data_IF_269987254247
#
_entry.id   IF_269987254247
#
_cell.length_a   1.000
_cell.length_b   1.000
_cell.length_c   1.000
_cell.angle_alpha   90.00
_cell.angle_beta   90.00
_cell.angle_gamma   90.00
#
_symmetry.space_group_name_H-M   'P 1'
#
loop_
_entity.id
_entity.type
_entity.pdbx_description
1 polymer ?
#
# COMPACT_ATOMS: atom_id res chain seq x y z
N UNK A 1 -1.92 -9.37 18.03
CA UNK A 1 -1.24 -10.09 16.81
C UNK A 1 -1.80 -11.34 16.34
N UNK A 2 -1.90 -10.90 15.35
CA UNK A 2 -2.64 -12.20 14.35
C UNK A 2 -1.66 -13.08 13.48
N UNK A 3 -0.71 -12.93 12.99
CA UNK A 3 0.29 -13.83 12.39
C UNK A 3 1.94 -13.08 13.16
N UNK A 4 2.71 -13.96 13.55
CA UNK A 4 4.42 -12.96 13.58
C UNK A 4 5.25 -13.21 12.29
N UNK A 5 5.66 -12.28 11.57
CA UNK A 5 5.89 -12.64 10.32
C UNK A 5 8.14 -12.97 10.27
N UNK A 6 8.04 -12.18 11.48
CA UNK A 6 9.71 -12.37 11.83
C UNK A 6 10.30 -13.41 11.92
N UNK A 7 9.88 -14.64 12.33
CA UNK A 7 10.06 -15.79 12.49
C UNK A 7 10.73 -16.93 11.23
N UNK A 8 9.25 -16.43 9.59
CA UNK A 8 9.13 -16.74 8.57
C UNK A 8 10.44 -16.28 7.80
N UNK A 9 11.11 -14.75 8.13
CA UNK A 9 11.42 -13.82 7.48
C UNK A 9 11.03 -13.01 6.89
N UNK A 10 9.76 -12.88 7.01
CA UNK A 10 9.09 -12.01 6.98
C UNK A 10 9.40 -10.24 6.83
N UNK A 11 10.67 -9.79 6.74
CA UNK A 11 10.38 -8.71 7.57
C UNK A 11 10.61 -7.96 6.80
N UNK A 12 10.10 -6.45 7.84
CA UNK A 12 9.88 -5.06 7.12
C UNK A 12 8.77 -5.22 5.93
N UNK A 13 7.44 -5.82 6.52
CA UNK A 13 6.49 -6.04 5.59
C UNK A 13 5.97 -4.84 5.26
N UNK A 14 5.12 -4.53 3.80
CA UNK A 14 4.58 -2.88 3.59
C UNK A 14 3.12 -3.79 2.79
N UNK A 15 3.03 -3.79 1.54
CA UNK A 15 2.09 -3.91 0.70
C UNK A 15 1.27 -5.36 0.90
N UNK A 16 0.18 -5.51 1.19
CA UNK A 16 -0.40 -6.93 1.63
C UNK A 16 -1.94 -6.91 0.77
N UNK A 17 -2.59 -8.04 -0.14
CA UNK A 17 -3.51 -8.37 -0.30
C UNK A 17 -4.47 -9.57 0.11
N UNK A 18 -5.36 -9.88 -0.71
CA UNK A 18 -5.92 -11.48 -0.10
C UNK A 18 -6.39 -12.00 -1.73
N UNK A 19 -6.15 -12.85 -2.45
CA UNK A 19 -6.49 -13.67 -3.40
C UNK A 19 -7.98 -13.93 -3.35
N UNK A 20 -8.24 -14.86 -4.25
CA UNK A 20 -9.41 -15.03 -4.20
C UNK A 20 -10.08 -16.34 -4.02
N UNK A 21 -8.91 -17.25 -3.04
CA UNK A 21 -9.36 -18.14 -2.13
C UNK A 21 -8.91 -17.77 -0.38
N UNK A 22 -8.96 -16.37 -0.56
CA UNK A 22 -8.96 -15.68 0.97
C UNK A 22 -7.54 -15.97 1.75
N UNK A 23 -6.68 -16.30 0.71
CA UNK A 23 -5.14 -16.47 1.24
C UNK A 23 -4.32 -15.23 0.91
N UNK A 24 -3.79 -14.79 2.28
CA UNK A 24 -3.16 -13.79 2.30
C UNK A 24 -1.53 -13.30 1.73
N UNK A 25 -1.34 -12.31 0.74
CA UNK A 25 -0.15 -12.19 0.47
C UNK A 25 0.36 -10.62 0.73
N UNK A 26 1.99 -10.90 1.42
CA UNK A 26 2.37 -9.83 1.74
C UNK A 26 3.79 -9.53 1.16
N UNK A 27 4.20 -8.46 0.64
CA UNK A 27 5.38 -7.91 0.27
C UNK A 27 6.24 -7.04 1.29
N UNK A 28 7.35 -8.09 1.14
CA UNK A 28 8.55 -6.89 2.65
C UNK A 28 9.60 -7.21 1.82
N UNK A 29 10.72 -6.45 2.85
CA UNK A 29 11.88 -6.45 2.33
C UNK A 29 12.39 -7.93 2.31
N UNK A 30 11.60 -9.19 3.34
CA UNK A 30 11.76 -10.02 3.17
C UNK A 30 11.42 -11.02 1.63
N UNK A 31 10.73 -10.61 0.96
CA UNK A 31 10.73 -11.36 -0.37
C UNK A 31 8.87 -11.14 -0.32
N UNK A 32 8.14 -12.20 -1.02
CA UNK A 32 7.13 -12.22 -1.15
C UNK A 32 6.28 -13.53 -0.17
N UNK A 33 5.09 -13.40 0.63
CA UNK A 33 4.93 -14.09 1.38
C UNK A 33 3.41 -14.77 1.10
N UNK A 34 2.84 -15.85 0.55
CA UNK A 34 1.39 -16.50 0.44
C UNK A 34 1.01 -17.18 1.78
N UNK A 35 0.29 -16.76 3.07
CA UNK A 35 -0.35 -17.23 3.55
C UNK A 35 -1.87 -17.62 3.73
N UNK A 36 -2.32 -19.25 4.49
CA UNK A 36 -3.14 -19.65 4.41
C UNK A 36 -4.30 -18.31 5.22
N UNK A 37 -5.28 -18.30 4.76
CA UNK A 37 -6.69 -17.59 5.24
C UNK A 37 -6.88 -17.63 6.37
N UNK A 38 -6.46 -18.19 7.38
CA UNK A 38 -6.86 -18.57 9.04
C UNK A 38 -5.17 -18.04 9.53
N UNK A 39 -4.32 -17.76 8.95
CA UNK A 39 -3.20 -17.92 9.40
C UNK A 39 -2.59 -19.01 10.04
N UNK A 40 -2.59 -19.90 9.74
CA UNK A 40 -2.71 -21.38 10.17
C UNK A 40 -0.83 -21.37 9.80
N UNK A 41 -0.29 -20.73 8.62
CA UNK A 41 0.85 -21.31 8.40
C UNK A 41 1.11 -20.46 6.62
N UNK A 42 2.34 -20.21 6.22
CA UNK A 42 3.31 -20.10 5.04
C UNK A 42 2.89 -21.00 4.17
N UNK A 43 2.00 -20.83 3.16
CA UNK A 43 1.54 -21.77 2.03
C UNK A 43 2.73 -21.70 0.71
N UNK A 44 3.56 -20.41 0.61
CA UNK A 44 4.58 -20.04 -0.32
C UNK A 44 5.21 -19.17 0.17
N UNK A 45 6.77 -18.97 -0.13
CA UNK A 45 7.48 -17.99 0.07
C UNK A 45 8.89 -17.76 -0.74
N UNK A 46 8.66 -16.53 -1.59
CA UNK A 46 9.77 -15.68 -2.62
C UNK A 46 10.71 -15.28 -1.39
N UNK A 47 12.19 -15.40 -0.64
CA UNK A 47 12.92 -14.74 0.00
C UNK A 47 13.42 -13.88 -0.87
N UNK A 48 13.70 -12.66 -0.23
CA UNK A 48 15.42 -12.14 -0.82
C UNK A 48 16.49 -12.31 0.37
N UNK A 49 17.47 -13.04 -0.51
CA UNK A 49 18.38 -13.03 0.04
C UNK A 49 19.30 -12.13 1.54
N UNK A 50 19.26 -11.12 0.54
CA UNK A 50 19.55 -9.57 1.56
C UNK A 50 18.59 -8.28 1.88
N UNK A 51 17.49 -8.68 2.74
CA UNK A 51 16.55 -7.89 2.70
C UNK A 51 16.77 -6.31 3.04
N UNK A 52 18.10 -5.91 3.75
CA UNK A 52 18.85 -4.99 3.85
C UNK A 52 19.29 -3.93 2.59
N UNK A 53 19.39 -4.47 1.39
CA UNK A 53 19.32 -4.01 0.60
C UNK A 53 17.89 -3.31 -0.29
N UNK A 54 16.81 -4.02 0.11
CA UNK A 54 15.73 -4.30 -0.63
C UNK A 54 15.53 -2.44 0.22
N UNK A 55 14.96 -1.57 -0.92
CA UNK A 55 14.04 -0.31 -0.77
C UNK A 55 13.03 -0.90 -0.08
N UNK A 56 12.04 0.66 0.47
CA UNK A 56 10.67 0.44 0.92
C UNK A 56 9.57 -0.04 0.19
N UNK A 57 8.42 -0.02 0.60
CA UNK A 57 7.14 0.21 -0.40
C UNK A 57 7.10 -0.63 -1.05
N UNK A 58 7.69 -2.27 -0.90
CA UNK A 58 7.41 -3.64 -1.47
C UNK A 58 5.57 -3.57 -1.53
N UNK A 59 4.99 -3.84 -2.84
CA UNK A 59 3.84 -3.87 -2.93
C UNK A 59 3.29 -5.16 -3.78
N UNK A 60 2.12 -5.51 -3.12
CA UNK A 60 1.61 -6.43 -3.78
C UNK A 60 -0.09 -6.19 -4.13
N UNK A 61 -0.50 -6.61 -5.26
CA UNK A 61 -2.32 -6.21 -5.84
C UNK A 61 -2.52 -7.61 -6.11
N UNK A 62 -3.99 -8.37 -5.62
CA UNK A 62 -4.51 -9.18 -6.34
C UNK A 62 -5.40 -8.88 -7.35
N UNK A 63 -5.18 -9.05 -8.94
CA UNK A 63 -5.95 -8.47 -10.24
C UNK A 63 -6.47 -9.99 -10.45
N UNK A 64 -7.18 -9.72 -11.44
CA UNK A 64 -7.77 -11.16 -12.23
C UNK A 64 -7.34 -12.23 -11.67
N UNK A 65 -7.02 -12.86 -10.71
CA UNK A 65 -6.38 -14.46 -10.54
C UNK A 65 -4.80 -14.10 -10.21
N UNK A 66 -4.26 -13.21 -10.78
CA UNK A 66 -3.23 -12.83 -10.68
C UNK A 66 -2.53 -12.11 -9.19
N UNK A 67 -1.48 -12.30 -9.31
CA UNK A 67 -0.60 -11.40 -8.36
C UNK A 67 0.63 -10.14 -8.90
N UNK A 68 0.46 -8.87 -8.96
CA UNK A 68 1.24 -8.04 -9.39
C UNK A 68 2.51 -8.34 -7.92
N UNK A 69 3.75 -8.13 -8.21
CA UNK A 69 4.07 -7.60 -6.90
C UNK A 69 5.01 -7.12 -7.23
N UNK A 70 5.73 -6.03 -6.48
CA UNK A 70 7.12 -4.77 -6.81
C UNK A 70 7.88 -4.60 -5.96
N UNK A 71 9.04 -4.63 -6.09
CA UNK A 71 10.31 -4.09 -5.32
C UNK A 71 11.12 -4.10 -5.99
N UNK A 72 11.74 -3.11 -4.92
CA UNK A 72 13.11 -1.91 -5.45
C UNK A 72 14.68 -2.83 -4.94
N UNK A 73 15.77 -2.47 -5.55
CA UNK A 73 16.83 -2.80 -4.46
C UNK A 73 17.39 -1.13 -4.41
N UNK A 74 18.17 -1.04 -3.55
CA UNK A 74 17.67 0.58 -2.94
C UNK A 74 19.21 1.19 -3.66
N UNK A 75 20.05 0.06 -4.08
CA UNK A 75 21.18 1.13 -4.57
C UNK A 75 21.22 1.05 -6.07
N UNK A 76 20.48 0.34 -6.63
CA UNK A 76 20.68 0.23 -8.42
C UNK A 76 19.31 1.35 -8.58
N UNK A 77 18.22 1.55 -8.01
CA UNK A 77 17.69 2.47 -7.93
C UNK A 77 16.39 1.69 -9.18
N UNK A 78 16.72 0.12 -9.24
CA UNK A 78 15.87 -0.63 -10.08
C UNK A 78 14.77 -1.24 -9.51
N UNK A 79 13.20 -0.62 -9.72
CA UNK A 79 12.20 -1.39 -9.45
C UNK A 79 11.85 -2.84 -10.35
N UNK A 80 11.90 -3.71 -9.77
CA UNK A 80 11.22 -5.28 -10.08
C UNK A 80 9.50 -5.30 -10.16
N UNK A 81 9.02 -5.40 -11.31
CA UNK A 81 7.45 -5.94 -11.24
C UNK A 81 7.70 -7.35 -11.62
N UNK A 82 6.67 -7.73 -11.50
CA UNK A 82 6.27 -9.23 -11.56
C UNK A 82 4.36 -9.75 -11.34
N UNK A 83 4.21 -10.44 -12.55
CA UNK A 83 3.29 -10.91 -12.56
C UNK A 83 2.91 -12.43 -12.18
N UNK A 84 2.18 -12.72 -10.85
CA UNK A 84 2.56 -14.45 -10.92
C UNK A 84 1.26 -14.80 -10.78
N UNK A 85 0.97 -16.09 -10.80
CA UNK A 85 0.10 -17.45 -10.49
C UNK A 85 0.03 -17.21 -8.87
N UNK A 86 -0.84 -17.95 -8.39
CA UNK A 86 -1.28 -18.15 -6.53
C UNK A 86 -0.32 -19.32 -6.56
N UNK A 87 0.23 -19.99 -7.47
CA UNK A 87 1.40 -21.19 -7.22
C UNK A 87 2.66 -20.64 -7.59
N UNK A 88 3.14 -19.07 -7.41
CA UNK A 88 4.29 -18.66 -7.70
C UNK A 88 4.84 -18.18 -8.76
N UNK A 89 4.51 -19.67 -9.48
CA UNK A 89 4.97 -19.54 -11.10
C UNK A 89 4.74 -17.84 -11.94
N UNK A 90 6.01 -17.53 -12.36
CA UNK A 90 6.15 -16.00 -13.01
C UNK A 90 5.42 -16.38 -14.04
N UNK A 91 4.68 -15.07 -14.66
CA UNK A 91 4.30 -15.24 -16.23
C UNK A 91 4.84 -13.84 -16.91
N UNK A 92 5.22 -12.90 -16.00
CA UNK A 92 5.90 -11.61 -16.55
C UNK A 92 6.54 -11.34 -15.61
N UNK A 93 7.96 -10.72 -15.93
CA UNK A 93 8.85 -10.05 -15.07
C UNK A 93 9.75 -8.73 -16.26
N UNK A 94 9.80 -7.69 -15.30
CA UNK A 94 10.68 -6.56 -16.53
C UNK A 94 10.88 -5.86 -15.06
N UNK A 95 11.75 -4.58 -15.17
CA UNK A 95 12.39 -3.72 -14.95
C UNK A 95 11.43 -2.44 -15.00
N UNK A 96 11.39 -1.48 -13.88
CA UNK A 96 10.62 -0.15 -13.64
C UNK A 96 11.92 0.65 -13.66
N UNK A 97 12.52 1.84 -14.15
CA UNK A 97 13.34 2.54 -13.61
C UNK A 97 12.72 3.61 -12.24
N UNK A 98 13.59 4.11 -11.63
CA UNK A 98 13.09 4.43 -10.29
C UNK A 98 12.67 3.90 -8.78
N UNK A 99 12.16 4.38 -8.29
CA UNK A 99 11.60 3.85 -6.90
C UNK A 99 10.22 3.94 -6.98
N UNK A 100 9.18 2.66 -7.24
CA UNK A 100 8.02 2.72 -6.87
C UNK A 100 7.80 2.87 -5.72
N UNK A 101 6.61 3.12 -5.02
CA UNK A 101 5.95 3.63 -4.07
C UNK A 101 4.60 3.60 -3.88
N UNK A 102 3.72 3.25 -4.71
CA UNK A 102 2.70 2.61 -4.63
C UNK A 102 2.09 1.88 -5.57
N UNK A 103 1.25 0.82 -5.77
CA UNK A 103 0.63 0.74 -7.48
C UNK A 103 -0.87 -0.06 -6.88
N UNK A 104 -1.89 0.21 -7.52
CA UNK A 104 -3.18 -0.18 -7.51
C UNK A 104 -3.54 -0.83 -8.71
N UNK A 105 -4.50 -1.56 -8.71
CA UNK A 105 -4.83 -2.30 -10.11
C UNK A 105 -6.69 -1.73 -10.43
N UNK A 106 -7.27 -1.63 -11.30
CA UNK A 106 -8.95 -1.62 -11.18
C UNK A 106 -9.08 -3.84 -11.34
N UNK A 107 -10.19 -3.69 -11.72
CA UNK A 107 -11.12 -5.12 -11.53
C UNK A 107 -10.56 -5.36 -12.97
N UNK A 108 -10.68 -4.34 -13.96
CA UNK A 108 -10.04 -4.56 -15.58
C UNK A 108 -9.07 -5.33 -16.07
N UNK A 109 -8.32 -4.75 -15.13
CA UNK A 109 -6.61 -4.75 -15.42
C UNK A 109 -5.45 -3.49 -15.49
N UNK A 110 -6.16 -2.72 -15.37
CA UNK A 110 -6.01 -1.10 -15.80
C UNK A 110 -5.02 -0.86 -13.97
N UNK A 111 -3.35 -1.04 -14.73
CA UNK A 111 -2.47 -1.04 -13.37
C UNK A 111 -1.75 0.73 -13.04
N UNK A 112 -2.27 1.22 -12.22
CA UNK A 112 -1.37 2.34 -11.94
C UNK A 112 -0.67 2.50 -10.95
N UNK A 113 0.43 3.37 -10.89
CA UNK A 113 1.61 3.53 -10.34
C UNK A 113 2.34 4.55 -9.84
N UNK A 114 2.87 4.98 -8.51
CA UNK A 114 3.77 6.53 -8.46
C UNK A 114 5.12 5.81 -8.33
N UNK A 115 6.16 6.50 -8.13
CA UNK A 115 7.62 6.85 -7.68
C UNK A 115 7.86 7.57 -6.55
N UNK A 116 8.56 7.56 -5.84
CA UNK A 116 9.59 8.19 -5.14
C UNK A 116 9.93 9.45 -6.37
N UNK A 117 9.28 11.10 -5.65
CA UNK A 117 9.98 12.11 -6.45
C UNK A 117 11.38 12.35 -6.23
N UNK A 118 12.51 11.28 -6.62
CA UNK A 118 14.20 11.92 -6.33
C UNK A 118 14.77 12.91 -7.47
N UNK A 119 14.42 12.94 -8.47
CA UNK A 119 14.12 14.05 -9.34
C UNK A 119 13.41 15.46 -9.42
N UNK A 120 12.61 15.27 -8.36
CA UNK A 120 11.78 16.88 -7.93
C UNK A 120 10.21 17.19 -8.84
N UNK A 121 10.22 15.69 -9.48
CA UNK A 121 8.92 15.83 -10.49
C UNK A 121 8.18 13.92 -9.98
N UNK A 122 6.96 14.24 -9.52
CA UNK A 122 6.14 12.85 -9.65
C UNK A 122 5.34 12.96 -11.07
N UNK A 123 5.03 11.38 -10.39
CA UNK A 123 4.10 11.23 -11.59
C UNK A 123 3.12 9.89 -11.19
N UNK A 124 1.97 9.60 -11.61
CA UNK A 124 1.31 8.78 -11.78
C UNK A 124 1.06 8.25 -13.24
N UNK A 125 1.53 6.88 -13.35
CA UNK A 125 1.17 6.41 -14.48
C UNK A 125 0.69 5.21 -14.92
N UNK A 126 0.30 4.80 -16.11
CA UNK A 126 -0.37 3.52 -15.98
C UNK A 126 0.31 2.59 -17.21
N UNK A 127 -1.03 1.21 -16.95
CA UNK A 127 -0.68 0.42 -17.99
C UNK A 127 -1.67 -0.74 -17.71
N UNK A 128 -1.43 -1.84 -18.38
CA UNK A 128 -2.44 -2.97 -18.66
C UNK A 128 -2.15 -3.62 -18.30
N UNK A 129 -2.53 -4.90 -17.32
CA UNK A 129 -1.84 -6.35 -17.30
C UNK A 129 -1.53 -7.19 -18.41
N UNK A 130 -1.93 -7.20 -19.47
CA UNK A 130 -1.83 -7.80 -20.23
C UNK A 130 -0.79 -7.58 -21.66
N UNK A 131 -0.47 -6.36 -21.40
CA UNK A 131 0.41 -5.52 -21.66
C UNK A 131 1.54 -4.21 -20.46
N UNK A 132 2.25 -4.88 -19.71
CA UNK A 132 2.91 -4.42 -18.87
C UNK A 132 3.96 -3.80 -19.29
N UNK A 133 4.20 -3.54 -20.61
CA UNK A 133 5.58 -3.40 -20.96
C UNK A 133 5.70 -1.44 -21.24
N UNK A 134 4.04 -0.87 -21.51
CA UNK A 134 3.61 0.30 -22.26
C UNK A 134 3.38 1.06 -20.95
N UNK A 135 4.34 1.64 -20.07
CA UNK A 135 3.83 2.86 -19.01
C UNK A 135 3.51 4.16 -19.95
N UNK A 136 2.09 4.77 -19.47
CA UNK A 136 1.97 6.07 -19.81
C UNK A 136 1.84 6.89 -18.64
N UNK A 137 1.99 8.59 -18.78
CA UNK A 137 2.11 9.53 -18.00
C UNK A 137 0.20 9.62 -18.06
N UNK A 138 -0.08 9.32 -16.19
CA UNK A 138 -1.58 10.08 -16.09
C UNK A 138 -1.85 10.94 -15.89
N UNK A 139 -1.15 11.44 -14.95
CA UNK A 139 -0.79 12.66 -14.36
C UNK A 139 0.57 12.91 -13.82
N UNK A 140 1.36 14.56 -13.75
CA UNK A 140 2.48 14.99 -13.60
C UNK A 140 2.54 16.27 -12.72
N UNK A 141 3.05 16.37 -11.45
CA UNK A 141 3.32 17.51 -10.94
C UNK A 141 4.99 17.99 -9.84
N UNK A 142 5.65 19.13 -10.38
CA UNK A 142 6.60 19.75 -9.69
C UNK A 142 5.97 20.13 -8.21
N UNK A 143 4.97 20.61 -7.97
CA UNK A 143 4.87 21.09 -6.63
C UNK A 143 3.97 19.82 -5.31
N UNK A 144 3.77 18.96 -5.99
CA UNK A 144 2.87 17.59 -5.21
C UNK A 144 3.83 16.67 -5.24
N UNK A 145 3.93 15.42 -4.91
CA UNK A 145 4.52 14.02 -4.71
C UNK A 145 3.32 13.42 -4.40
N UNK A 146 2.78 12.37 -5.55
CA UNK A 146 1.82 10.95 -5.06
C UNK A 146 2.59 10.18 -4.47
N UNK A 147 2.24 9.70 -2.91
CA UNK A 147 2.83 9.31 -2.16
C UNK A 147 1.54 7.23 -1.92
N UNK A 148 0.77 7.70 -1.99
CA UNK A 148 -0.59 6.64 -1.82
C UNK A 148 -1.62 6.33 -3.18
N UNK A 149 -2.02 5.33 -3.99
CA UNK A 149 -3.21 4.94 -4.47
C UNK A 149 -4.23 4.12 -4.40
N UNK A 150 -4.99 4.53 -4.76
CA UNK A 150 -6.45 3.70 -4.82
C UNK A 150 -7.57 3.75 -6.39
N UNK A 151 -6.95 3.05 -6.83
CA UNK A 151 -8.26 2.67 -8.06
C UNK A 151 -9.49 2.89 -8.06
N UNK A 152 -10.26 3.62 -8.43
CA UNK A 152 -11.67 3.67 -8.25
C UNK A 152 -12.62 3.01 -9.40
N UNK A 153 -12.01 3.09 -10.43
CA UNK A 153 -12.25 2.67 -11.55
C UNK A 153 -11.31 2.81 -12.76
N UNK A 154 -11.49 2.76 -14.08
CA UNK A 154 -10.33 3.18 -15.00
C UNK A 154 -10.16 4.34 -15.42
N UNK A 155 -11.80 5.59 -14.94
CA UNK A 155 -11.10 6.68 -14.88
C UNK A 155 -11.02 7.85 -14.23
N UNK A 156 -11.31 7.08 -12.81
CA UNK A 156 -10.56 7.30 -11.61
C UNK A 156 -10.03 7.37 -10.26
N UNK A 157 -8.98 8.18 -10.37
CA UNK A 157 -8.16 7.35 -8.84
C UNK A 157 -8.38 8.36 -7.09
N UNK A 158 -8.01 8.05 -6.46
CA UNK A 158 -7.95 8.81 -5.39
C UNK A 158 -6.20 8.41 -4.68
N UNK A 159 -5.65 9.40 -4.90
CA UNK A 159 -4.32 10.06 -4.47
C UNK A 159 -4.18 10.49 -2.75
N UNK A 160 -3.02 9.90 -1.99
CA UNK A 160 -2.43 11.04 -1.15
C UNK A 160 -1.19 11.36 -1.67
N UNK A 161 -1.24 12.94 -1.47
CA UNK A 161 -0.32 13.91 -1.87
C UNK A 161 0.33 14.70 -0.61
N UNK A 162 1.51 14.45 -1.09
CA UNK A 162 2.49 15.81 -0.01
C UNK A 162 3.02 16.66 -0.77
N UNK A 163 3.05 18.20 -0.50
CA UNK A 163 4.07 18.71 -1.07
C UNK A 163 5.21 19.20 -0.51
N UNK A 164 5.41 19.29 -2.37
CA UNK A 164 7.50 18.99 -2.44
C UNK A 164 8.03 20.70 -2.10
N UNK A 165 9.59 20.07 -1.46
CA UNK A 165 10.39 18.60 -1.41
C UNK A 165 9.25 17.94 -0.07
N UNK A 166 9.04 16.30 -0.32
CA UNK A 166 8.87 15.95 0.75
C UNK A 166 9.79 15.83 1.95
N UNK A 167 8.98 16.09 2.95
CA UNK A 167 9.32 16.41 4.41
C UNK A 167 8.68 16.12 6.00
N UNK A 168 8.60 16.31 7.24
CA UNK A 168 7.91 16.18 8.23
C UNK A 168 6.92 17.51 8.35
N UNK A 169 7.19 18.52 7.31
CA UNK A 169 6.62 19.44 7.43
C UNK A 169 5.40 19.98 6.66
N UNK A 170 5.77 19.09 5.30
CA UNK A 170 4.72 19.15 3.77
C UNK A 170 3.82 18.92 4.27
N UNK A 171 2.63 19.83 3.75
CA UNK A 171 0.98 20.00 3.10
C UNK A 171 0.85 18.76 2.98
N UNK A 172 0.13 17.79 3.28
CA UNK A 172 -0.52 16.51 2.61
C UNK A 172 -1.90 16.17 2.75
N UNK A 173 -2.87 16.43 2.12
CA UNK A 173 -4.22 15.49 1.29
C UNK A 173 -4.14 14.33 0.29
N UNK A 174 -5.72 14.37 0.54
CA UNK A 174 -5.78 13.29 -0.34
C UNK A 174 -6.64 14.15 -1.90
N UNK A 175 -6.62 13.39 -2.62
CA UNK A 175 -7.13 13.70 -4.01
C UNK A 175 -7.81 12.95 -4.89
N UNK A 176 -9.18 13.38 -5.62
CA UNK A 176 -9.40 12.75 -6.58
C UNK A 176 -8.90 13.14 -7.91
N UNK A 177 -8.80 12.04 -9.03
CA UNK A 177 -7.74 12.07 -10.22
C UNK A 177 -8.78 11.60 -11.34
N UNK A 178 -8.91 12.71 -11.93
CA UNK A 178 -9.86 12.28 -13.51
C UNK A 178 -8.45 11.66 -14.20
N UNK A 179 -8.60 10.83 -14.66
CA UNK A 179 -7.62 9.97 -15.41
C UNK A 179 -7.78 10.53 -16.83
N UNK A 180 -8.53 10.56 -17.56
CA UNK A 180 -9.11 11.15 -19.50
C UNK A 180 -8.74 12.43 -18.84
N UNK A 181 -9.17 13.17 -18.28
CA UNK A 181 -8.68 14.57 -18.42
C UNK A 181 -6.84 15.15 -17.74
N UNK A 182 -6.27 13.98 -17.46
CA UNK A 182 -5.29 14.16 -16.62
C UNK A 182 -5.33 15.38 -15.75
N UNK A 183 -6.34 15.18 -14.84
CA UNK A 183 -6.37 16.73 -13.98
C UNK A 183 -6.45 16.03 -12.34
N UNK A 184 -6.46 16.63 -11.21
CA UNK A 184 -6.91 17.10 -9.78
C UNK A 184 -8.42 17.31 -9.89
N UNK A 185 -9.44 16.74 -9.71
CA UNK A 185 -10.94 17.12 -9.73
C UNK A 185 -11.31 17.77 -8.34
N UNK A 186 -10.76 17.01 -6.99
CA UNK A 186 -10.87 17.71 -5.64
C UNK A 186 -9.71 17.39 -4.72
N UNK A 187 -9.28 18.26 -4.22
CA UNK A 187 -8.84 17.99 -3.22
C UNK A 187 -9.98 18.01 -1.90
N UNK A 188 -9.46 17.02 -1.06
CA UNK A 188 -9.90 16.47 0.61
C UNK A 188 -9.09 16.41 1.49
N UNK A 189 -9.44 16.61 2.55
CA UNK A 189 -8.76 16.10 3.95
C UNK A 189 -7.53 17.29 3.91
N UNK A 190 -6.99 17.80 5.52
CA UNK A 190 -5.83 18.10 5.39
C UNK A 190 -4.93 17.25 6.09
N UNK A 191 -3.35 18.06 6.50
CA UNK A 191 -2.45 17.38 7.38
C UNK A 191 -3.15 17.85 8.57
N UNK A 192 -2.97 16.68 9.39
CA UNK A 192 -2.74 16.45 10.63
C UNK A 192 -3.18 15.24 11.91
N UNK A 193 -3.49 15.20 12.84
CA UNK A 193 -3.46 14.38 13.51
C UNK A 193 -5.48 14.10 13.85
N UNK A 194 -6.62 14.89 13.49
CA UNK A 194 -7.79 15.16 14.02
C UNK A 194 -8.15 14.40 13.25
N UNK A 195 -9.54 14.05 13.23
CA UNK A 195 -10.51 13.50 12.56
C UNK A 195 -10.67 13.72 11.14
N UNK A 196 -10.90 13.64 10.31
CA UNK A 196 -10.73 14.08 8.69
C UNK A 196 -9.24 14.70 8.30
N UNK A 197 -8.49 14.92 8.73
CA UNK A 197 -6.92 15.58 8.89
C UNK A 197 -6.27 14.03 8.74
N UNK A 198 -5.39 14.02 7.71
CA UNK A 198 -4.65 13.00 7.21
C UNK A 198 -2.92 13.14 8.07
N UNK A 199 -2.09 12.04 8.59
CA UNK A 199 -0.39 12.68 8.57
C UNK A 199 0.34 11.40 8.14
N UNK A 200 0.98 11.48 7.26
CA UNK A 200 1.76 10.54 5.41
C UNK A 200 0.50 9.09 6.04
N UNK A 201 -0.54 9.66 5.24
CA UNK A 201 -1.36 8.09 4.59
C UNK A 201 -0.40 7.08 3.96
N UNK A 202 -0.68 6.10 4.64
CA UNK A 202 0.17 5.07 4.07
C UNK A 202 -0.16 3.67 3.04
N UNK A 203 -1.38 3.60 3.26
CA UNK A 203 -2.30 2.53 2.15
C UNK A 203 -3.63 3.64 1.93
N UNK A 204 -4.53 3.16 0.46
CA UNK A 204 -5.99 3.39 0.84
C UNK A 204 -6.51 2.22 0.03
N UNK A 205 -7.69 2.19 0.22
CA UNK A 205 -8.64 1.24 0.27
C UNK A 205 -10.10 1.76 -0.18
N UNK A 206 -10.35 0.92 -1.95
CA UNK A 206 -12.39 1.42 -1.55
C UNK A 206 -12.71 -0.47 -0.94
N UNK A 207 -13.41 0.32 0.45
CA UNK A 207 -14.43 -0.43 0.35
C UNK A 207 -15.79 -0.19 0.94
N UNK A 208 -16.71 -1.05 0.23
CA UNK A 208 -18.35 -0.65 -0.03
C UNK A 208 -18.71 0.52 -0.65
N UNK A 209 -18.04 1.23 -1.44
CA UNK A 209 -17.87 2.06 -2.49
C UNK A 209 -17.19 3.41 -1.88
N UNK A 210 -16.94 3.35 -0.53
CA UNK A 210 -16.28 4.36 0.08
C UNK A 210 -14.46 4.44 0.64
N UNK A 211 -13.93 5.31 0.42
CA UNK A 211 -12.68 5.50 0.69
C UNK A 211 -12.05 5.25 2.03
N UNK A 212 -11.61 4.20 2.24
CA UNK A 212 -10.74 3.85 3.20
C UNK A 212 -8.83 4.00 3.23
N UNK A 213 -8.41 4.76 4.85
CA UNK A 213 -7.30 5.09 4.43
C UNK A 213 -6.63 4.92 6.02
N UNK A 214 -5.43 4.49 6.07
CA UNK A 214 -4.59 4.04 6.60
C UNK A 214 -3.42 5.42 6.85
N UNK A 215 -2.93 5.89 8.15
CA UNK A 215 -1.98 7.33 8.09
C UNK A 215 -1.12 6.51 9.44
N UNK A 216 0.03 7.11 9.63
CA UNK A 216 0.82 7.13 10.47
C UNK A 216 0.83 7.10 11.76
N UNK A 217 -0.72 7.88 12.19
CA UNK A 217 -1.43 7.79 13.23
C UNK A 217 -1.83 6.42 13.85
N UNK A 218 -1.65 5.42 12.58
CA UNK A 218 -2.30 4.28 12.82
C UNK A 218 -4.03 4.70 12.98
N UNK A 219 -4.72 5.42 12.80
CA UNK A 219 -6.22 5.19 12.38
C UNK A 219 -6.50 5.40 10.88
N UNK A 220 -7.90 4.40 10.76
CA UNK A 220 -8.12 3.97 9.67
C UNK A 220 -9.12 4.80 9.69
N UNK A 221 -9.31 5.91 8.71
CA UNK A 221 -10.67 6.99 8.44
C UNK A 221 -11.47 6.05 7.42
N UNK A 222 -12.47 6.33 7.38
CA UNK A 222 -13.41 6.03 6.52
C UNK A 222 -14.01 7.33 5.55
N UNK A 223 -14.08 7.59 4.31
CA UNK A 223 -14.18 8.89 3.72
C UNK A 223 -15.70 8.52 2.54
N UNK A 224 -16.56 9.04 2.72
CA UNK A 224 -17.14 8.72 1.09
C UNK A 224 -16.69 9.02 -0.41
N UNK A 225 -16.89 8.35 -1.33
CA UNK A 225 -16.22 8.61 -2.67
C UNK A 225 -16.09 9.77 -3.22
N UNK A 226 -16.74 10.79 -2.43
CA UNK A 226 -16.31 12.72 -2.42
C UNK A 226 -15.63 13.49 -1.82
N UNK A 227 -15.41 11.97 -1.03
CA UNK A 227 -14.32 12.85 -0.08
C UNK A 227 -14.53 13.38 0.75
N UNK A 228 -15.95 13.46 2.02
CA UNK A 228 -16.29 13.88 2.75
C UNK A 228 -16.35 12.74 4.08
N UNK A 229 -15.44 13.14 5.54
CA UNK A 229 -15.58 12.33 6.28
C UNK A 229 -16.56 11.47 7.09
N UNK A 230 -16.69 9.79 7.32
CA UNK A 230 -17.85 9.16 7.70
C UNK A 230 -17.26 9.25 9.25
N UNK A 231 -16.04 9.14 8.97
CA UNK A 231 -15.29 8.61 10.75
C UNK A 231 -14.40 8.07 11.05
N UNK A 232 -13.89 7.94 12.00
CA UNK A 232 -12.61 7.10 12.15
C UNK A 232 -12.88 5.45 12.51
N UNK A 233 -12.85 4.34 12.45
CA UNK A 233 -13.46 3.20 12.09
C UNK A 233 -12.66 2.11 13.28
N UNK A 234 -11.17 2.32 13.02
CA UNK A 234 -9.91 1.83 13.85
C UNK A 234 -9.14 2.38 14.34
N UNK A 235 -8.37 1.50 15.45
CA UNK A 235 -7.18 2.30 15.55
C UNK A 235 -5.80 1.52 16.09
N UNK A 236 -4.56 1.17 15.40
CA UNK A 236 -3.49 0.93 16.20
C UNK A 236 -2.44 2.00 16.54
N UNK A 237 -1.57 1.40 17.04
CA UNK A 237 -0.28 1.79 17.47
C UNK A 237 0.37 2.84 16.81
N UNK A 238 0.31 4.22 16.77
CA UNK A 238 1.15 5.06 16.34
C UNK A 238 2.28 4.56 15.66
N UNK A 239 2.64 4.80 13.61
CA UNK A 239 4.11 4.68 13.51
C UNK A 239 3.74 2.92 13.12
N UNK A 240 2.87 2.13 13.91
CA UNK A 240 3.50 0.54 13.77
C UNK A 240 2.54 0.31 12.62
N UNK A 241 1.61 0.56 12.04
CA UNK A 241 1.25 0.18 10.42
C UNK A 241 2.07 0.81 9.18
N UNK A 242 2.07 -0.39 8.56
CA UNK A 242 2.57 -0.08 7.20
C UNK A 242 2.04 -0.19 5.85
N UNK A 243 0.88 -1.14 6.17
CA UNK A 243 -0.17 -1.55 4.95
C UNK A 243 -1.32 -2.13 5.18
N UNK A 244 -2.54 -1.97 4.48
CA UNK A 244 -3.43 -3.10 4.86
C UNK A 244 -4.35 -3.42 3.49
N UNK A 245 -4.85 -4.86 4.09
CA UNK A 245 -6.38 -5.00 3.35
C UNK A 245 -7.71 -5.26 4.31
N UNK A 246 -8.37 -4.89 3.17
CA UNK A 246 -9.31 -5.88 3.78
C UNK A 246 -10.45 -6.98 3.07
N UNK A 247 -10.66 -7.89 4.39
CA UNK A 247 -11.00 -9.01 3.64
C UNK A 247 -12.45 -9.00 4.48
N UNK A 248 -13.70 -9.49 3.81
CA UNK A 248 -15.05 -8.92 4.20
C UNK A 248 -14.85 -7.63 5.29
N UNK A 249 -15.32 -8.02 6.62
CA UNK A 249 -15.36 -6.91 7.91
C UNK A 249 -13.82 -6.93 8.96
N UNK A 250 -13.02 -7.56 8.50
CA UNK A 250 -11.45 -7.72 8.36
C UNK A 250 -10.37 -7.18 8.05
N UNK A 251 -10.08 -5.66 8.29
CA UNK A 251 -8.71 -5.15 8.23
C UNK A 251 -7.37 -6.06 8.72
N UNK A 252 -6.73 -6.43 8.01
CA UNK A 252 -5.38 -7.22 8.27
C UNK A 252 -4.19 -6.27 7.36
N UNK A 253 -3.73 -5.97 8.78
CA UNK A 253 -2.45 -4.96 8.93
C UNK A 253 -1.47 -5.38 8.91
N UNK A 254 -0.61 -4.69 7.62
CA UNK A 254 1.55 -5.49 7.96
C UNK A 254 1.39 -3.83 8.90
N UNK A 255 2.40 -4.55 10.58
CA UNK A 255 2.97 -3.80 11.26
C UNK A 255 4.64 -4.48 11.62
N UNK A 256 5.13 -3.14 11.57
CA UNK A 256 6.50 -2.99 12.28
C UNK A 256 6.76 -2.20 13.56
N UNK A 257 7.67 -3.20 14.01
CA UNK A 257 7.65 -2.35 15.68
C UNK A 257 8.80 -2.54 16.58
N UNK A 258 9.25 -2.03 17.65
CA UNK A 258 10.48 -2.60 18.10
C UNK A 258 9.86 -3.18 19.72
N UNK A 259 10.23 -4.45 19.96
CA UNK A 259 9.22 -4.84 21.17
C UNK A 259 10.40 -5.71 21.90
N UNK A 260 10.28 -5.79 23.20
CA UNK A 260 10.88 -6.26 24.43
C UNK A 260 11.36 -7.61 23.70
N UNK A 261 12.49 -8.06 23.88
CA UNK A 261 12.68 -9.57 23.43
C UNK A 261 13.05 -10.64 24.76
N UNK A 262 13.31 -11.58 24.92
CA UNK A 262 13.15 -12.37 26.28
C UNK A 262 14.59 -12.25 26.80
N UNK A 263 15.73 -11.76 26.46
CA UNK A 263 16.85 -11.04 27.50
C UNK A 263 16.36 -9.41 27.73
N UNK A 264 15.31 -9.17 27.29
CA UNK A 264 15.07 -7.28 27.87
C UNK A 264 15.79 -6.81 26.92
N UNK A 265 16.35 -6.75 25.74
CA UNK A 265 16.61 -6.28 24.88
C UNK A 265 15.61 -5.45 23.58
N UNK A 266 15.87 -4.90 23.11
CA UNK A 266 15.35 -3.76 22.19
C UNK A 266 15.17 -4.62 20.93
N UNK A 267 14.11 -5.58 20.15
CA UNK A 267 14.34 -5.90 19.00
C UNK A 267 13.28 -5.85 17.83
N UNK A 268 13.85 -5.60 16.40
CA UNK A 268 12.58 -5.45 15.71
C UNK A 268 11.27 -6.42 15.23
N UNK A 269 10.27 -6.32 15.23
CA UNK A 269 9.51 -7.03 14.93
C UNK A 269 8.47 -6.53 14.68
N UNK A 270 8.01 -7.95 13.43
CA UNK A 270 7.20 -7.91 12.37
C UNK A 270 5.84 -8.48 12.49
N UNK A 271 4.69 -8.50 12.25
CA UNK A 271 3.62 -9.06 12.00
C UNK A 271 2.63 -8.73 11.55
N UNK A 272 1.78 -9.22 11.16
CA UNK A 272 0.00 -8.70 10.42
C UNK A 272 -0.59 -8.93 12.36
N UNK A 273 -1.51 -7.51 12.32
CA UNK A 273 -2.44 -7.27 13.31
C UNK A 273 -3.92 -7.45 12.78
N UNK A 274 -5.42 -7.94 12.82
CA UNK A 274 -6.32 -8.47 12.69
C UNK A 274 -7.33 -7.54 13.64
N UNK A 275 -7.81 -6.35 13.02
CA UNK A 275 -9.52 -5.82 14.03
C UNK A 275 -10.59 -6.17 12.65
N UNK A 276 -11.58 -5.53 13.36
CA UNK A 276 -12.70 -5.67 12.98
C UNK A 276 -13.40 -4.42 12.10
N UNK A 277 -13.59 -3.76 11.44
CA UNK A 277 -14.17 -2.45 11.13
C UNK A 277 -15.16 -2.81 11.65
N UNK A 278 -15.56 -1.51 12.46
CA UNK A 278 -16.49 -1.40 13.53
C UNK A 278 -17.48 -0.88 12.28
N UNK A 279 -18.96 -0.79 12.70
CA UNK A 279 -20.33 -0.21 11.94
C UNK A 279 -20.24 1.27 11.80
N UNK A 280 -20.20 1.58 13.21
CA UNK A 280 -20.60 3.16 14.52
C UNK A 280 -18.77 3.47 13.91
N UNK A 281 -17.93 5.07 14.09
CA UNK A 281 -17.46 5.63 13.97
C UNK A 281 -16.61 5.10 15.38
N UNK A 282 -15.61 5.23 15.72
CA UNK A 282 -15.26 5.38 16.87
C UNK A 282 -15.38 7.16 17.78
N UNK A 283 -15.51 7.20 19.18
CA UNK A 283 -16.34 8.50 19.55
C UNK A 283 -15.21 9.10 20.03
N UNK A 284 -13.72 8.87 20.01
CA UNK A 284 -12.76 9.53 20.76
C UNK A 284 -11.47 9.77 19.76
#
# INVERSE_FOLDING_TARGET
MFIHLTPHAAVVPYGICTDDDGNIWVAAKGGLFKIDKHGNGILLSKKHDFPRKMGPFCTVVCVQSKILYIFTEDKDRSTQFKILNYDGSEEHSQFIDGRVQSMTATKNGRIFLTKKPDEGQSEILSAHIDNPLDWEPVISSDQIAFTSLCAIDDGHLVAATSAMPVNMYSNQTLCLIDVEKQSISKHFSSRGRERGEVYFPREIHLYQGDIIVLDKTGRIQRFTIDGELVGVFGKIDDYTGNGFCIRENDVIITCSGIVAGQDGQAECDDWLEKMVLTEQPLVH
#
